data_IF_999425164038
#
_entry.id   IF_999425164038
#
_cell.length_a   1.000
_cell.length_b   1.000
_cell.length_c   1.000
_cell.angle_alpha   90.00
_cell.angle_beta   90.00
_cell.angle_gamma   90.00
#
_symmetry.space_group_name_H-M   'P 1'
#
loop_
_entity.id
_entity.type
_entity.pdbx_description
1 polymer ?
#
# COMPACT_ATOMS: atom_id res chain seq x y z
N UNK A 1 -38.67 32.92 39.52
CA UNK A 1 -37.84 32.30 39.99
C UNK A 1 -38.04 30.94 38.99
N UNK A 2 -37.36 30.80 37.77
CA UNK A 2 -37.17 29.88 37.48
C UNK A 2 -36.55 28.37 37.27
N UNK A 3 -36.93 27.38 37.59
CA UNK A 3 -36.09 26.01 38.17
C UNK A 3 -35.85 25.76 36.93
N UNK A 4 -34.39 24.62 37.21
CA UNK A 4 -33.48 24.01 35.94
C UNK A 4 -34.57 23.27 35.19
N UNK A 5 -34.50 23.31 33.93
CA UNK A 5 -35.10 22.55 32.94
C UNK A 5 -34.50 20.80 32.66
N UNK A 6 -34.85 19.68 33.53
CA UNK A 6 -34.63 18.69 33.35
C UNK A 6 -33.89 18.02 31.66
N UNK A 7 -33.21 17.92 31.53
CA UNK A 7 -33.12 17.12 30.21
C UNK A 7 -33.63 15.91 29.52
N UNK A 8 -34.26 16.13 28.79
CA UNK A 8 -35.45 15.28 28.32
C UNK A 8 -33.94 13.88 27.78
N UNK A 9 -35.15 12.65 28.07
CA UNK A 9 -34.23 11.75 27.68
C UNK A 9 -33.58 11.28 26.45
N UNK A 10 -33.68 11.70 25.60
CA UNK A 10 -33.06 12.05 24.36
C UNK A 10 -32.20 13.08 24.03
N UNK A 11 -32.05 13.61 24.97
CA UNK A 11 -30.44 14.46 25.48
C UNK A 11 -29.19 13.59 25.87
N UNK A 12 -29.99 13.10 27.00
CA UNK A 12 -28.77 11.76 27.29
C UNK A 12 -28.48 10.79 26.59
N UNK A 13 -29.61 10.39 25.57
CA UNK A 13 -29.16 9.37 24.34
C UNK A 13 -28.13 9.37 23.21
N UNK A 14 -27.96 11.36 23.23
CA UNK A 14 -26.41 11.41 22.23
C UNK A 14 -25.37 11.73 22.89
N UNK A 15 -25.06 11.90 24.13
CA UNK A 15 -24.10 12.13 24.59
C UNK A 15 -23.35 10.75 24.48
N UNK A 16 -23.97 9.28 24.38
CA UNK A 16 -23.31 7.90 24.59
C UNK A 16 -22.87 7.91 23.05
N UNK A 17 -23.17 8.53 22.06
CA UNK A 17 -22.52 8.09 20.69
C UNK A 17 -21.45 7.97 19.83
N UNK A 18 -20.36 9.01 20.60
CA UNK A 18 -19.15 8.88 19.83
C UNK A 18 -18.30 8.79 20.83
N UNK A 19 -18.07 7.07 21.49
CA UNK A 19 -16.89 7.51 21.66
C UNK A 19 -15.56 6.77 21.23
N UNK A 20 -15.95 6.24 19.59
CA UNK A 20 -14.72 6.01 19.04
C UNK A 20 -14.56 6.62 18.04
N UNK A 21 -13.13 7.12 17.51
CA UNK A 21 -12.58 7.82 16.93
C UNK A 21 -11.33 7.28 16.16
N UNK A 22 -11.29 7.52 14.75
CA UNK A 22 -10.79 7.28 13.49
C UNK A 22 -9.99 7.88 12.86
N UNK A 23 -8.55 8.47 12.94
CA UNK A 23 -7.93 8.62 12.19
C UNK A 23 -6.28 7.98 11.23
N UNK A 24 -6.31 8.56 10.46
CA UNK A 24 -5.55 7.45 9.49
C UNK A 24 -5.73 5.83 9.52
N UNK A 25 -5.05 4.82 9.62
CA UNK A 25 -4.74 3.70 10.25
C UNK A 25 -5.20 3.37 11.34
N UNK A 26 -5.49 4.57 12.60
CA UNK A 26 -5.76 3.84 13.63
C UNK A 26 -7.15 3.84 14.44
N UNK A 27 -7.88 3.72 15.15
CA UNK A 27 -8.95 3.54 15.92
C UNK A 27 -8.80 3.39 17.38
N UNK A 28 -9.33 4.50 18.08
CA UNK A 28 -9.38 4.68 19.53
C UNK A 28 -10.62 4.82 19.99
N UNK A 29 -10.88 3.43 20.88
CA UNK A 29 -11.14 3.31 22.11
C UNK A 29 -11.79 4.22 23.07
N UNK A 30 -12.17 5.17 23.28
CA UNK A 30 -12.48 6.26 23.95
C UNK A 30 -12.66 5.58 25.51
N UNK A 31 -13.57 4.57 25.30
CA UNK A 31 -14.51 3.82 26.96
C UNK A 31 -13.82 3.17 26.89
N UNK A 32 -13.11 1.74 26.31
CA UNK A 32 -12.27 0.93 26.71
C UNK A 32 -10.70 1.07 26.99
N UNK A 33 -10.20 2.68 26.32
CA UNK A 33 -9.06 2.59 26.49
C UNK A 33 -8.15 2.00 25.56
N UNK A 34 -8.60 1.97 24.55
CA UNK A 34 -7.87 0.79 23.78
C UNK A 34 -7.12 1.63 22.55
N UNK A 35 -6.43 1.76 21.81
CA UNK A 35 -5.82 1.63 20.18
C UNK A 35 -5.69 0.87 19.76
N UNK A 36 -6.16 1.18 18.47
CA UNK A 36 -5.84 0.00 17.36
C UNK A 36 -5.07 0.41 16.23
N UNK A 37 -4.24 -0.50 15.72
CA UNK A 37 -3.38 0.16 14.37
C UNK A 37 -4.00 -1.25 13.26
N UNK A 38 -4.68 -0.44 12.24
CA UNK A 38 -5.61 -1.52 11.33
C UNK A 38 -5.92 -2.56 12.06
N UNK A 39 -7.01 -2.21 12.74
CA UNK A 39 -7.22 -3.56 13.66
C UNK A 39 -6.60 -4.42 14.94
N UNK A 40 -5.40 -4.16 15.05
CA UNK A 40 -4.39 -4.55 15.90
C UNK A 40 -4.36 -3.78 17.55
N UNK A 41 -4.60 -4.70 18.18
CA UNK A 41 -4.50 -3.49 19.53
C UNK A 41 -3.10 -3.02 19.57
N UNK A 42 -2.92 -1.90 20.03
CA UNK A 42 -1.24 -0.99 20.01
C UNK A 42 -1.70 -0.96 21.43
N UNK A 43 -0.43 -1.73 22.21
CA UNK A 43 0.14 -1.50 23.39
C UNK A 43 0.35 0.15 24.20
N UNK A 44 -0.37 0.64 24.49
CA UNK A 44 -0.48 2.31 24.64
C UNK A 44 -0.30 2.00 26.50
N UNK A 45 0.66 2.76 26.84
CA UNK A 45 0.19 3.00 28.91
C UNK A 45 -1.07 3.99 28.83
N UNK A 46 -1.02 4.25 30.17
CA UNK A 46 -1.92 4.79 30.56
C UNK A 46 -1.99 6.56 30.58
N UNK A 47 -0.76 6.94 30.43
CA UNK A 47 -0.63 8.42 30.59
C UNK A 47 -0.52 8.80 29.09
N UNK A 48 -0.04 8.15 28.17
CA UNK A 48 0.13 8.39 26.89
C UNK A 48 -1.34 8.58 25.98
N UNK A 49 -2.28 7.19 26.76
CA UNK A 49 -3.66 7.01 26.25
C UNK A 49 -4.11 8.57 26.86
N UNK A 50 -4.13 9.29 27.99
CA UNK A 50 -4.92 10.53 28.07
C UNK A 50 -4.23 11.58 27.67
N UNK A 51 -3.07 11.28 27.10
CA UNK A 51 -2.94 12.21 26.00
C UNK A 51 -3.43 12.58 24.88
N UNK A 52 -4.00 11.39 24.44
CA UNK A 52 -4.06 11.23 22.89
C UNK A 52 -5.41 11.54 23.29
N UNK A 53 -6.36 11.28 23.99
CA UNK A 53 -7.73 11.32 24.36
C UNK A 53 -8.11 12.98 24.59
N UNK A 54 -6.83 13.63 25.25
CA UNK A 54 -7.54 15.20 25.21
C UNK A 54 -6.82 15.57 24.05
N UNK A 55 -6.44 14.99 23.42
CA UNK A 55 -5.85 15.95 21.90
C UNK A 55 -7.06 15.51 21.42
N UNK A 56 -7.67 14.43 21.21
CA UNK A 56 -8.76 14.11 20.48
C UNK A 56 -10.11 14.81 20.19
N UNK A 57 -10.42 15.24 22.03
CA UNK A 57 -11.35 16.19 22.43
C UNK A 57 -11.42 17.52 21.55
N UNK A 58 -10.47 17.85 21.11
CA UNK A 58 -10.47 19.51 20.01
C UNK A 58 -9.21 19.22 18.93
N UNK A 59 -9.57 18.24 17.77
CA UNK A 59 -8.63 18.37 17.15
C UNK A 59 -8.42 19.45 16.25
N UNK A 60 -7.23 19.81 16.14
CA UNK A 60 -6.75 21.22 15.64
C UNK A 60 -6.05 22.26 16.38
N UNK A 61 -6.71 21.90 17.51
CA UNK A 61 -6.81 23.38 18.68
C UNK A 61 -5.28 22.91 19.72
N UNK A 62 -4.24 23.65 20.02
CA UNK A 62 -3.38 23.51 20.88
C UNK A 62 -3.80 23.92 22.31
N UNK A 63 -3.29 22.17 22.94
CA UNK A 63 -3.39 21.86 24.25
C UNK A 63 -2.40 22.43 25.18
N UNK A 64 -2.59 23.23 26.41
CA UNK A 64 -1.23 23.76 26.76
C UNK A 64 -0.51 22.60 27.33
N UNK A 65 0.88 22.88 27.93
CA UNK A 65 1.23 22.17 28.65
C UNK A 65 0.66 21.64 29.78
N UNK A 66 0.47 22.83 30.45
CA UNK A 66 -0.12 22.82 31.95
C UNK A 66 -1.76 22.36 31.45
N UNK A 67 -2.64 22.53 30.70
CA UNK A 67 -3.55 21.68 30.76
C UNK A 67 -3.34 20.14 30.21
N UNK A 68 -2.59 19.92 30.19
CA UNK A 68 -2.14 18.64 29.69
C UNK A 68 -1.56 17.66 31.45
N UNK A 69 -0.91 18.66 31.90
CA UNK A 69 -0.25 17.93 33.18
C UNK A 69 -1.63 18.26 34.25
N UNK A 70 -2.00 18.90 34.00
CA UNK A 70 -3.28 18.84 35.19
C UNK A 70 -4.20 17.15 34.59
N UNK A 71 -4.27 16.97 33.30
CA UNK A 71 -5.01 15.53 33.18
C UNK A 71 -4.07 14.49 33.81
N UNK A 72 -3.00 14.64 33.87
CA UNK A 72 -2.29 13.56 34.00
C UNK A 72 -1.92 13.28 35.52
N UNK A 73 -1.47 14.25 36.36
CA UNK A 73 -1.30 14.35 37.13
C UNK A 73 -2.34 15.56 38.28
N UNK A 74 -3.28 15.16 38.76
CA UNK A 74 -4.20 16.36 39.17
C UNK A 74 -3.86 16.53 40.71
N UNK A 75 -3.07 16.16 41.31
CA UNK A 75 -2.82 16.42 42.73
C UNK A 75 -0.92 16.73 42.84
N UNK A 76 -0.07 17.14 41.60
CA UNK A 76 0.84 17.84 41.59
C UNK A 76 1.13 18.73 41.26
N UNK A 77 2.21 19.51 41.76
CA UNK A 77 1.80 21.19 41.77
C UNK A 77 3.60 21.62 41.43
N UNK A 78 4.48 20.28 40.84
CA UNK A 78 6.03 20.25 40.77
C UNK A 78 6.73 19.53 39.60
N UNK A 79 7.36 20.59 38.53
CA UNK A 79 8.49 19.94 37.51
C UNK A 79 7.52 18.50 36.85
N UNK A 80 6.62 19.08 36.03
CA UNK A 80 6.18 17.57 35.26
C UNK A 80 6.89 17.43 34.16
N UNK A 81 7.31 18.69 33.26
CA UNK A 81 8.05 18.51 32.12
C UNK A 81 8.62 17.52 31.42
N UNK A 82 9.75 17.09 31.94
CA UNK A 82 10.59 15.71 31.73
C UNK A 82 9.07 14.54 31.39
N UNK A 83 8.39 14.44 32.42
CA UNK A 83 7.67 13.37 32.79
C UNK A 83 6.66 13.42 31.39
N UNK A 84 5.69 14.71 30.90
CA UNK A 84 4.98 14.90 29.98
C UNK A 84 5.63 14.48 28.67
N UNK A 85 7.11 15.26 28.33
CA UNK A 85 7.72 14.55 27.05
C UNK A 85 7.80 13.32 27.01
N UNK A 86 8.30 12.57 28.12
CA UNK A 86 8.20 10.97 27.86
C UNK A 86 7.02 10.68 27.47
N UNK A 87 5.84 10.69 28.14
CA UNK A 87 4.84 10.47 27.71
C UNK A 87 4.13 11.03 25.99
N UNK A 88 4.62 12.12 25.77
CA UNK A 88 4.09 12.46 24.53
C UNK A 88 5.09 11.75 23.32
N UNK A 89 6.68 11.24 24.17
CA UNK A 89 7.51 10.69 22.90
C UNK A 89 6.94 8.91 23.00
N UNK A 90 6.60 8.40 24.12
CA UNK A 90 5.60 7.01 23.72
C UNK A 90 4.64 7.35 22.96
N UNK A 91 3.93 8.30 23.42
CA UNK A 91 2.18 8.60 22.28
C UNK A 91 3.36 8.75 20.96
N UNK A 92 4.21 9.20 20.33
CA UNK A 92 4.45 9.10 19.25
C UNK A 92 4.75 8.12 18.80
N UNK A 93 5.75 7.21 19.52
CA UNK A 93 6.49 5.70 19.25
C UNK A 93 5.35 4.66 19.16
N UNK A 94 4.11 4.80 19.62
CA UNK A 94 2.57 4.41 19.26
C UNK A 94 2.68 4.24 18.00
N UNK A 95 2.34 5.44 17.64
CA UNK A 95 1.64 6.23 16.37
C UNK A 95 2.67 6.26 15.26
N UNK A 96 3.83 5.83 15.75
CA UNK A 96 4.83 6.09 14.18
C UNK A 96 4.92 7.71 13.71
N UNK A 97 4.83 8.31 14.71
CA UNK A 97 5.08 9.71 14.73
C UNK A 97 6.38 10.56 14.80
N UNK A 98 7.31 10.84 14.07
CA UNK A 98 8.26 11.81 14.09
C UNK A 98 8.81 13.65 14.26
N UNK A 99 9.27 13.17 15.68
CA UNK A 99 8.55 15.26 16.43
C UNK A 99 9.54 15.82 15.22
N UNK A 100 10.26 15.98 14.04
CA UNK A 100 10.88 16.85 13.48
C UNK A 100 9.90 17.33 11.94
N UNK A 101 9.35 16.46 12.11
CA UNK A 101 8.00 16.24 11.01
C UNK A 101 6.57 15.62 11.47
N UNK A 102 5.75 16.06 12.55
CA UNK A 102 5.07 15.57 13.01
C UNK A 102 3.69 15.47 11.79
N UNK A 103 3.03 14.39 11.90
CA UNK A 103 2.11 13.33 11.26
C UNK A 103 0.08 13.63 11.74
N UNK A 104 0.81 13.08 13.37
CA UNK A 104 -0.70 12.96 14.45
C UNK A 104 -0.49 14.94 15.47
N UNK A 105 0.71 14.43 16.34
CA UNK A 105 0.68 15.23 17.47
C UNK A 105 2.02 16.52 16.67
N UNK A 106 1.69 17.41 16.47
CA UNK A 106 2.74 19.01 16.58
C UNK A 106 2.70 19.37 18.04
N UNK A 107 4.15 19.97 18.40
CA UNK A 107 4.51 20.51 19.08
C UNK A 107 4.94 22.06 18.79
N UNK A 108 4.44 23.16 19.62
CA UNK A 108 4.74 24.32 19.70
C UNK A 108 5.38 25.11 20.65
N UNK A 109 6.59 25.26 20.91
CA UNK A 109 6.97 25.86 21.95
C UNK A 109 6.16 27.03 22.84
N UNK A 110 5.62 27.34 24.06
CA UNK A 110 4.82 28.20 24.06
C UNK A 110 3.35 27.82 24.21
N UNK A 111 3.14 27.34 23.24
CA UNK A 111 0.92 27.00 22.97
C UNK A 111 1.00 25.51 23.59
N UNK A 112 1.76 24.26 23.41
CA UNK A 112 1.74 23.01 24.08
C UNK A 112 1.94 21.87 22.60
N UNK A 113 0.54 21.38 23.11
CA UNK A 113 0.52 19.97 21.45
C UNK A 113 -1.08 20.22 21.54
N UNK A 114 -1.01 19.82 19.68
CA UNK A 114 -1.85 19.74 19.01
C UNK A 114 -2.47 18.53 18.24
N UNK A 115 -3.58 17.70 17.49
CA UNK A 115 -3.56 16.70 17.20
C UNK A 115 -4.17 17.16 15.97
N UNK A 116 -3.01 17.21 14.77
CA UNK A 116 -3.02 18.05 13.32
C UNK A 116 -3.72 16.55 12.41
N UNK A 117 -3.26 15.50 12.29
CA UNK A 117 -4.33 14.34 11.28
C UNK A 117 -6.02 14.50 11.52
N UNK A 118 -6.73 14.66 10.35
CA UNK A 118 -8.03 14.47 10.05
C UNK A 118 -8.55 13.22 11.27
N UNK A 119 -9.38 13.41 11.94
CA UNK A 119 -10.30 12.81 13.18
C UNK A 119 -11.30 12.97 12.59
N UNK A 120 -12.38 11.30 12.49
CA UNK A 120 -13.71 11.49 12.47
C UNK A 120 -14.02 10.30 13.82
N UNK A 121 -15.26 10.90 14.22
CA UNK A 121 -16.23 10.18 15.55
C UNK A 121 -16.93 9.49 14.46
N UNK A 122 -16.64 7.98 15.06
CA UNK A 122 -17.43 6.74 14.69
C UNK A 122 -18.92 7.07 15.13
N UNK A 123 -20.25 7.82 14.44
CA UNK A 123 -21.53 7.67 15.36
C UNK A 123 -22.07 6.51 15.10
N UNK A 124 -22.23 5.65 16.42
CA UNK A 124 -22.96 4.22 16.13
C UNK A 124 -24.63 4.72 16.35
N UNK A 125 -24.79 5.54 15.50
CA UNK A 125 -26.48 5.80 15.41
C UNK A 125 -26.85 5.60 13.86
N UNK A 126 -27.88 4.68 13.19
CA UNK A 126 -28.83 4.43 12.47
C UNK A 126 -28.38 5.62 11.09
N UNK A 127 -27.97 4.63 9.96
CA UNK A 127 -27.51 4.69 8.45
C UNK A 127 -28.90 5.30 7.47
N UNK A 128 -29.01 6.06 6.75
CA UNK A 128 -30.14 6.57 5.98
C UNK A 128 -30.51 5.00 5.26
N UNK A 129 -31.65 4.93 5.24
CA UNK A 129 -32.57 3.97 4.57
C UNK A 129 -31.71 3.37 3.28
N UNK A 130 -31.02 2.29 2.89
CA UNK A 130 -30.75 2.28 1.47
C UNK A 130 -29.08 1.51 1.40
N UNK A 131 -28.12 1.71 2.37
CA UNK A 131 -26.29 1.67 2.56
C UNK A 131 -26.94 0.55 3.80
N UNK A 132 -26.16 -0.95 3.55
CA UNK A 132 -26.28 -1.58 4.78
C UNK A 132 -25.03 -0.72 5.65
N UNK A 133 -24.77 -0.72 6.58
CA UNK A 133 -23.54 -0.08 7.55
C UNK A 133 -22.94 -1.20 7.32
N UNK A 134 -21.34 -1.04 6.88
CA UNK A 134 -20.16 -1.63 6.89
C UNK A 134 -20.42 -1.90 8.49
N UNK A 135 -20.14 -3.24 9.03
CA UNK A 135 -20.06 -3.90 10.19
C UNK A 135 -19.00 -3.72 11.02
N UNK A 136 -18.77 -2.50 11.08
CA UNK A 136 -17.55 -2.15 11.57
C UNK A 136 -17.01 -2.55 13.14
N UNK A 137 -16.35 -3.54 13.31
CA UNK A 137 -15.90 -3.24 14.89
C UNK A 137 -16.43 -5.59 15.30
N UNK A 138 -17.19 -6.17 14.14
CA UNK A 138 -17.33 -7.22 14.11
C UNK A 138 -16.01 -8.27 14.06
N UNK A 139 -16.33 -9.87 14.09
CA UNK A 139 -14.89 -10.63 13.99
C UNK A 139 -14.71 -10.91 12.95
N UNK A 140 -15.60 -10.60 11.50
CA UNK A 140 -15.09 -10.65 10.26
C UNK A 140 -14.28 -9.14 10.11
N UNK A 141 -14.95 -8.11 10.54
CA UNK A 141 -13.90 -6.56 10.47
C UNK A 141 -12.64 -7.26 10.64
N UNK A 142 -12.89 -7.41 12.27
CA UNK A 142 -11.27 -7.81 12.47
C UNK A 142 -10.71 -9.04 11.88
N UNK A 143 -11.27 -9.73 11.00
CA UNK A 143 -10.01 -11.06 10.32
C UNK A 143 -10.10 -10.07 9.31
N UNK A 144 -10.60 -9.64 8.70
CA UNK A 144 -10.41 -8.23 7.23
C UNK A 144 -9.52 -7.64 7.58
N UNK A 145 -9.10 -6.90 8.91
CA UNK A 145 -7.74 -6.13 8.87
C UNK A 145 -6.85 -6.70 9.00
N UNK A 146 -6.92 -8.17 9.45
CA UNK A 146 -5.55 -8.85 9.76
C UNK A 146 -5.51 -9.15 8.54
N UNK A 147 -6.11 -9.61 7.50
CA UNK A 147 -5.72 -9.87 5.77
C UNK A 147 -5.10 -9.05 5.43
N UNK A 148 -5.87 -7.66 5.36
CA UNK A 148 -5.16 -6.39 4.87
C UNK A 148 -3.33 -6.55 5.69
N UNK A 149 -3.50 -6.10 6.93
CA UNK A 149 -2.04 -6.53 7.07
C UNK A 149 -1.18 -7.21 7.14
N UNK A 150 -1.36 -8.44 6.55
CA UNK A 150 -0.46 -9.54 5.86
C UNK A 150 -0.16 -9.33 4.57
N UNK A 151 -1.30 -8.71 3.62
CA UNK A 151 -1.42 -8.37 2.54
C UNK A 151 -0.34 -7.56 2.11
N UNK A 152 0.14 -6.13 2.79
CA UNK A 152 1.21 -4.96 2.92
C UNK A 152 2.27 -5.62 3.04
N UNK A 153 2.91 -6.97 3.29
CA UNK A 153 3.53 -7.62 3.51
C UNK A 153 4.80 -7.60 2.56
N UNK A 154 3.89 -8.18 1.17
CA UNK A 154 4.05 -8.58 -0.05
C UNK A 154 4.80 -9.72 -0.01
N UNK A 155 5.12 -10.78 0.86
CA UNK A 155 5.76 -12.14 1.28
C UNK A 155 4.89 -13.06 0.60
N UNK A 156 5.47 -14.19 0.19
CA UNK A 156 4.56 -15.63 -0.56
C UNK A 156 3.70 -16.45 0.88
N UNK A 157 4.20 -16.11 1.90
CA UNK A 157 3.67 -16.71 3.23
C UNK A 157 2.82 -15.65 3.89
N UNK A 158 3.10 -14.42 3.48
CA UNK A 158 1.93 -13.46 4.45
C UNK A 158 0.65 -13.13 3.86
N UNK A 159 0.97 -13.44 2.22
CA UNK A 159 -0.31 -13.48 1.17
C UNK A 159 -0.88 -14.80 1.59
N UNK A 160 -0.66 -15.82 1.69
CA UNK A 160 -0.93 -17.08 2.25
C UNK A 160 -2.39 -16.53 3.36
N UNK A 161 -1.54 -16.22 4.42
CA UNK A 161 -1.98 -15.63 5.69
C UNK A 161 -2.99 -14.58 5.30
N UNK A 162 -2.86 -13.89 4.60
CA UNK A 162 -4.19 -12.71 4.15
C UNK A 162 -5.21 -13.56 3.41
N UNK A 163 -4.71 -14.70 2.65
CA UNK A 163 -6.44 -15.27 1.73
C UNK A 163 -7.00 -15.88 3.17
N UNK A 164 -6.07 -16.53 4.29
CA UNK A 164 -7.06 -17.31 4.60
C UNK A 164 -7.42 -16.47 6.24
N UNK A 165 -7.42 -15.31 6.38
CA UNK A 165 -7.67 -14.01 7.19
C UNK A 165 -9.39 -13.40 6.46
N UNK A 166 -9.20 -13.14 5.05
CA UNK A 166 -10.42 -13.44 4.23
C UNK A 166 -11.06 -13.64 4.03
N UNK A 167 -10.93 -15.56 4.24
CA UNK A 167 -11.70 -16.53 4.06
C UNK A 167 -12.51 -16.82 5.75
N UNK A 168 -12.02 -16.38 6.25
CA UNK A 168 -12.18 -16.24 7.64
C UNK A 168 -13.35 -15.40 8.19
N UNK A 169 -13.09 -13.96 7.21
CA UNK A 169 -14.09 -12.64 7.40
C UNK A 169 -15.68 -13.94 6.96
N UNK A 170 -15.14 -14.32 5.72
CA UNK A 170 -16.46 -14.42 4.42
C UNK A 170 -17.03 -16.08 5.47
N UNK A 171 -16.39 -16.48 6.16
CA UNK A 171 -17.52 -17.73 7.09
C UNK A 171 -18.09 -17.35 7.66
N UNK A 172 -17.40 -15.92 8.66
CA UNK A 172 -18.40 -15.13 9.75
C UNK A 172 -19.41 -14.87 8.87
N UNK A 173 -19.03 -13.75 8.10
CA UNK A 173 -20.34 -12.65 7.39
C UNK A 173 -19.86 -13.14 5.76
N UNK A 174 -21.20 -14.29 5.32
CA UNK A 174 -20.41 -14.18 3.77
C UNK A 174 -21.18 -12.50 2.91
N UNK A 175 -21.88 -11.67 3.42
CA UNK A 175 -22.16 -10.09 2.95
C UNK A 175 -20.93 -9.48 3.13
N UNK A 176 -19.74 -9.61 3.81
CA UNK A 176 -18.71 -8.81 3.91
C UNK A 176 -18.04 -8.78 2.61
N UNK A 177 -18.39 -7.39 1.68
CA UNK A 177 -17.91 -7.10 0.63
C UNK A 177 -16.52 -6.94 0.42
N UNK A 178 -16.22 -5.98 1.23
CA UNK A 178 -14.47 -5.65 1.83
C UNK A 178 -13.98 -6.82 1.97
N UNK A 179 -13.84 -8.12 2.22
CA UNK A 179 -12.97 -9.22 2.23
C UNK A 179 -13.21 -10.13 0.91
N UNK A 180 -14.35 -9.68 -0.03
CA UNK A 180 -14.20 -10.23 -1.26
C UNK A 180 -13.29 -8.86 -2.07
N UNK A 181 -12.71 -7.65 -1.37
CA UNK A 181 -12.13 -7.08 -2.42
C UNK A 181 -10.64 -7.66 -1.93
N UNK A 182 -10.31 -7.48 -0.74
CA UNK A 182 -9.09 -8.56 -0.34
C UNK A 182 -8.83 -9.71 -0.78
N UNK A 183 -9.66 -10.64 -0.84
CA UNK A 183 -9.57 -12.06 -2.07
C UNK A 183 -9.35 -11.49 -3.45
N UNK A 184 -9.79 -11.05 -4.07
CA UNK A 184 -9.54 -10.18 -5.78
C UNK A 184 -8.14 -9.37 -5.83
N UNK A 185 -7.56 -8.86 -4.53
CA UNK A 185 -6.27 -8.49 -4.46
C UNK A 185 -5.51 -9.31 -4.01
N UNK A 186 -5.53 -10.28 -3.32
CA UNK A 186 -4.62 -11.15 -2.82
C UNK A 186 -4.48 -12.25 -4.03
N UNK A 187 -5.02 -12.38 -5.23
CA UNK A 187 -5.19 -13.32 -6.29
C UNK A 187 -4.19 -12.21 -7.58
N UNK A 188 -4.72 -11.47 -7.78
CA UNK A 188 -3.79 -10.47 -8.40
C UNK A 188 -2.13 -10.13 -7.64
N UNK A 189 -2.25 -10.15 -6.68
CA UNK A 189 -0.43 -10.73 -6.62
C UNK A 189 -0.28 -12.01 -6.40
N UNK A 190 -1.19 -13.15 -6.38
CA UNK A 190 -0.76 -14.73 -6.97
C UNK A 190 0.10 -14.32 -8.70
N UNK A 191 -0.93 -13.90 -9.37
CA UNK A 191 -0.08 -13.56 -10.88
C UNK A 191 1.21 -12.81 -11.04
N UNK A 192 1.45 -11.83 -9.90
CA UNK A 192 2.24 -10.68 -10.19
C UNK A 192 3.59 -12.01 -9.40
N UNK A 193 3.63 -12.58 -7.99
CA UNK A 193 4.71 -13.57 -7.57
C UNK A 193 4.55 -14.85 -8.56
N UNK A 194 3.82 -15.39 -9.08
CA UNK A 194 3.98 -17.08 -9.79
C UNK A 194 3.73 -17.97 -9.03
N UNK A 195 2.84 -17.71 -7.76
CA UNK A 195 2.15 -18.36 -6.83
C UNK A 195 1.11 -19.79 -7.80
N UNK A 196 0.84 -18.81 -8.84
CA UNK A 196 -0.60 -19.75 -9.26
C UNK A 196 -0.31 -18.99 -11.08
N UNK A 197 -0.45 -20.29 -11.86
CA UNK A 197 -0.92 -19.50 -13.22
C UNK A 197 -1.62 -18.00 -13.71
N UNK A 198 -1.05 -17.49 -13.91
CA UNK A 198 -2.25 -15.96 -14.55
C UNK A 198 -3.47 -15.90 -14.55
N UNK A 199 -4.40 -17.31 -15.67
CA UNK A 199 -5.13 -17.20 -15.92
C UNK A 199 -5.94 -17.66 -14.74
N UNK A 200 -5.50 -18.32 -14.13
CA UNK A 200 -6.28 -19.21 -12.79
C UNK A 200 -6.29 -18.17 -11.66
N UNK A 201 -5.62 -17.11 -11.35
CA UNK A 201 -5.09 -15.92 -10.23
C UNK A 201 -6.13 -15.05 -10.76
N UNK A 202 -6.20 -14.56 -11.52
CA UNK A 202 -7.05 -13.67 -12.43
C UNK A 202 -8.50 -14.33 -12.74
N UNK A 203 -9.15 -15.37 -12.74
CA UNK A 203 -10.13 -15.81 -13.11
C UNK A 203 -10.85 -16.08 -11.23
N UNK A 204 -9.84 -16.47 -10.31
CA UNK A 204 -10.38 -15.92 -8.86
C UNK A 204 -10.70 -14.48 -8.54
N UNK A 205 -9.53 -13.54 -8.88
CA UNK A 205 -9.17 -12.07 -8.70
C UNK A 205 -10.86 -11.48 -9.18
N UNK A 206 -11.27 -11.76 -10.59
CA UNK A 206 -12.74 -11.49 -11.09
C UNK A 206 -14.15 -11.92 -10.34
N UNK A 207 -13.67 -13.52 -10.01
CA UNK A 207 -14.82 -13.95 -9.18
C UNK A 207 -15.30 -13.01 -8.13
N UNK A 208 -14.18 -12.91 -7.25
CA UNK A 208 -14.05 -12.32 -5.73
C UNK A 208 -14.78 -10.48 -6.04
N UNK A 209 -13.77 -9.75 -6.69
CA UNK A 209 -14.02 -8.55 -7.44
C UNK A 209 -15.35 -8.36 -7.87
N UNK A 210 -16.41 -9.11 -8.81
CA UNK A 210 -18.12 -9.36 -9.05
C UNK A 210 -18.71 -9.42 -8.12
N UNK A 211 -18.19 -10.53 -6.99
CA UNK A 211 -19.08 -10.60 -5.54
C UNK A 211 -19.52 -9.66 -5.29
N UNK A 212 -18.15 -8.47 -4.74
CA UNK A 212 -17.92 -7.72 -4.17
C UNK A 212 -19.10 -6.39 -4.60
N UNK A 213 -19.07 -6.08 -5.81
CA UNK A 213 -19.52 -5.23 -6.50
C UNK A 213 -21.37 -5.68 -6.27
N UNK A 214 -21.55 -7.23 -6.79
CA UNK A 214 -22.87 -7.45 -6.75
C UNK A 214 -23.56 -7.09 -4.92
N UNK A 215 -22.66 -7.23 -3.77
CA UNK A 215 -22.53 -7.45 -2.50
C UNK A 215 -23.02 -5.59 -2.20
N UNK A 216 -22.30 -4.81 -3.00
CA UNK A 216 -21.96 -3.45 -2.95
C UNK A 216 -21.71 -2.63 -3.67
N UNK A 217 -22.08 -1.96 -4.31
CA UNK A 217 -22.20 -1.63 -5.79
C UNK A 217 -21.67 0.21 -5.19
N UNK A 218 -21.77 0.34 -4.31
CA UNK A 218 -21.48 1.84 -3.75
C UNK A 218 -20.03 1.56 -2.96
N UNK A 219 -19.72 0.62 -3.06
CA UNK A 219 -18.27 0.18 -2.68
C UNK A 219 -17.09 0.46 -3.52
N UNK A 220 -16.34 1.69 -2.55
CA UNK A 220 -15.12 2.72 -3.51
C UNK A 220 -13.63 1.40 -3.77
N UNK A 221 -13.69 0.62 -2.77
CA UNK A 221 -12.35 -0.99 -3.07
C UNK A 221 -13.29 -1.59 -3.91
N UNK A 222 -14.37 -2.07 -4.17
CA UNK A 222 -14.91 -3.39 -5.08
C UNK A 222 -14.24 -2.10 -6.58
N UNK A 223 -14.28 -1.22 -6.81
CA UNK A 223 -14.67 -0.52 -7.66
C UNK A 223 -13.15 -1.05 -7.84
N UNK A 224 -12.64 -0.52 -7.22
CA UNK A 224 -10.08 -0.40 -7.22
C UNK A 224 -10.02 -1.86 -7.81
N UNK A 225 -10.82 -2.74 -6.80
CA UNK A 225 -10.64 -4.24 -7.54
C UNK A 225 -10.81 -4.50 -8.77
N UNK A 226 -12.19 -4.52 -8.96
CA UNK A 226 -12.92 -4.44 -10.61
C UNK A 226 -11.88 -3.59 -11.73
N UNK A 227 -11.05 -2.74 -11.14
CA UNK A 227 -10.12 -1.37 -12.34
C UNK A 227 -8.76 -2.99 -12.20
N UNK A 228 -8.08 -3.32 -11.19
CA UNK A 228 -7.53 -4.02 -11.08
C UNK A 228 -7.18 -5.51 -12.49
N UNK A 229 -8.38 -6.34 -12.18
CA UNK A 229 -9.24 -7.16 -12.71
C UNK A 229 -8.63 -6.67 -14.48
N UNK A 230 -9.73 -5.38 -14.66
CA UNK A 230 -10.14 -4.86 -16.21
C UNK A 230 -8.77 -4.75 -16.73
N UNK A 231 -7.61 -4.41 -15.50
CA UNK A 231 -5.92 -4.01 -16.30
C UNK A 231 -5.27 -4.96 -16.63
N UNK A 232 -5.03 -5.80 -15.63
CA UNK A 232 -4.37 -7.01 -15.41
C UNK A 232 -4.75 -8.41 -16.27
N UNK A 233 -5.88 -8.43 -16.31
CA UNK A 233 -6.39 -9.76 -17.14
C UNK A 233 -7.53 -9.56 -17.95
N UNK A 234 -7.86 -8.49 -18.74
CA UNK A 234 -8.97 -7.84 -19.69
C UNK A 234 -8.15 -7.37 -20.41
N UNK A 235 -6.69 -6.45 -20.23
CA UNK A 235 -6.18 -4.96 -20.86
C UNK A 235 -7.40 -4.38 -21.23
N UNK A 236 -8.76 -4.02 -20.69
CA UNK A 236 -9.65 -3.00 -20.94
C UNK A 236 -9.08 -1.83 -19.91
N UNK A 237 -8.42 -1.02 -20.69
CA UNK A 237 -7.59 0.13 -20.12
C UNK A 237 -9.00 1.07 -19.66
N UNK A 238 -9.43 1.55 -20.58
CA UNK A 238 -10.54 2.43 -20.29
C UNK A 238 -11.84 1.96 -19.14
N UNK A 239 -12.18 1.09 -19.58
CA UNK A 239 -12.78 0.31 -18.12
C UNK A 239 -12.33 0.44 -17.33
N UNK A 240 -10.76 -0.19 -16.68
CA UNK A 240 -9.93 0.04 -15.84
C UNK A 240 -9.78 1.98 -15.29
N UNK A 241 -9.45 2.67 -15.88
CA UNK A 241 -9.35 4.35 -15.99
C UNK A 241 -10.70 4.32 -15.63
N UNK A 242 -11.97 4.21 -15.73
CA UNK A 242 -13.50 4.84 -15.39
C UNK A 242 -13.77 4.01 -14.11
N UNK A 243 -13.18 2.73 -13.87
CA UNK A 243 -13.39 2.12 -12.50
C UNK A 243 -12.42 3.08 -11.43
N UNK A 244 -11.20 3.27 -11.59
CA UNK A 244 -10.80 3.88 -10.84
C UNK A 244 -11.17 5.22 -9.99
N UNK A 245 -11.54 5.92 -11.72
CA UNK A 245 -12.32 7.45 -11.83
C UNK A 245 -13.26 7.37 -10.47
N UNK A 246 -13.91 6.48 -10.80
CA UNK A 246 -15.64 5.64 -9.58
C UNK A 246 -15.14 5.55 -8.29
N UNK A 247 -13.90 4.56 -7.67
CA UNK A 247 -13.18 4.61 -6.59
C UNK A 247 -13.23 5.65 -5.92
N UNK A 248 -12.53 6.51 -6.62
CA UNK A 248 -11.79 7.77 -5.82
C UNK A 248 -13.51 8.73 -5.92
N UNK A 249 -14.74 8.73 -7.10
CA UNK A 249 -15.48 9.64 -6.60
C UNK A 249 -16.24 9.04 -5.29
N UNK A 250 -16.24 7.91 -5.10
CA UNK A 250 -16.79 7.12 -3.80
C UNK A 250 -16.15 7.27 -2.38
N UNK A 251 -14.87 7.17 -2.76
CA UNK A 251 -14.11 8.13 -1.36
C UNK A 251 -12.61 8.35 -2.05
N UNK A 252 -12.81 10.40 -1.57
CA UNK A 252 -11.85 10.47 -2.45
C UNK A 252 -9.70 10.33 -1.36
N UNK A 253 -10.49 9.60 -0.01
CA UNK A 253 -9.50 9.90 0.79
C UNK A 253 -9.22 8.10 0.93
N UNK A 254 -8.89 7.17 0.10
CA UNK A 254 -8.49 6.02 0.28
C UNK A 254 -7.20 6.27 -0.84
N UNK A 255 -6.31 5.72 0.56
CA UNK A 255 -4.47 6.14 0.22
C UNK A 255 -4.50 4.98 -1.05
N UNK A 256 -5.03 3.81 -1.28
CA UNK A 256 -5.18 2.54 -1.59
C UNK A 256 -5.66 2.77 -3.07
N UNK A 257 -6.98 3.64 -3.29
CA UNK A 257 -7.26 3.39 -4.40
C UNK A 257 -6.11 4.74 -5.64
N UNK A 258 -6.19 5.67 -5.04
CA UNK A 258 -4.65 6.95 -5.00
C UNK A 258 -3.67 6.33 -5.61
N UNK A 259 -3.33 5.13 -4.82
CA UNK A 259 -1.65 4.52 -4.94
C UNK A 259 -1.81 3.48 -6.52
N UNK A 260 -3.30 2.76 -6.52
CA UNK A 260 -3.42 1.94 -8.15
C UNK A 260 -3.73 2.84 -9.16
N UNK A 261 -4.15 3.90 -8.77
CA UNK A 261 -4.60 4.37 -10.19
C UNK A 261 -3.44 5.18 -10.28
N UNK A 262 -2.38 5.77 -9.99
CA UNK A 262 -0.78 6.58 -10.53
C UNK A 262 -0.27 5.51 -10.49
N UNK A 263 -0.44 4.03 -10.33
CA UNK A 263 0.22 2.80 -10.71
C UNK A 263 -0.16 2.18 -12.23
N UNK A 264 -1.95 2.45 -12.81
CA UNK A 264 -2.00 2.31 -14.09
C UNK A 264 -2.25 3.53 -14.63
N UNK A 265 -1.49 5.06 -13.92
CA UNK A 265 -1.44 6.17 -14.71
C UNK A 265 -0.24 6.08 -15.33
N UNK A 266 0.92 5.28 -14.62
CA UNK A 266 2.27 5.18 -15.08
C UNK A 266 2.34 4.34 -15.87
N UNK A 267 1.82 3.17 -16.35
CA UNK A 267 1.67 2.16 -17.28
C UNK A 267 1.16 2.75 -18.44
N UNK A 268 0.50 3.85 -18.13
CA UNK A 268 0.17 4.42 -19.44
C UNK A 268 0.87 5.90 -20.41
N UNK A 269 1.75 6.02 -19.32
CA UNK A 269 3.17 7.02 -19.75
C UNK A 269 2.57 8.05 -18.72
N UNK A 270 0.97 8.50 -18.13
CA UNK A 270 1.03 9.67 -17.89
C UNK A 270 1.53 9.95 -15.90
N UNK A 271 2.58 10.42 -16.92
CA UNK A 271 3.35 10.92 -15.30
C UNK A 271 3.40 11.46 -14.40
N UNK A 272 3.13 12.98 -14.94
CA UNK A 272 2.33 13.92 -14.15
C UNK A 272 1.45 13.14 -13.50
N UNK A 273 0.16 13.24 -13.85
CA UNK A 273 -1.20 12.60 -13.20
C UNK A 273 -0.86 12.06 -12.41
N UNK A 274 0.38 10.42 -12.58
CA UNK A 274 1.03 9.34 -11.47
C UNK A 274 1.48 10.10 -10.36
N UNK A 275 2.15 10.74 -10.94
CA UNK A 275 3.35 11.55 -9.44
C UNK A 275 2.26 12.38 -8.83
N UNK A 276 0.92 12.87 -9.53
CA UNK A 276 0.16 13.90 -8.60
C UNK A 276 -0.82 12.59 -7.86
N UNK A 277 -1.20 11.53 -8.76
CA UNK A 277 -2.05 10.55 -7.45
C UNK A 277 -0.96 9.86 -6.38
N UNK A 278 0.54 9.32 -6.85
CA UNK A 278 1.03 8.77 -5.43
C UNK A 278 1.49 9.64 -4.56
N UNK A 279 1.05 11.01 -4.96
CA UNK A 279 1.48 12.03 -4.04
C UNK A 279 0.26 12.45 -2.86
N UNK A 280 -0.87 12.01 -3.39
CA UNK A 280 -2.30 12.43 -2.96
C UNK A 280 -2.20 11.00 -1.80
N UNK A 281 -1.68 9.57 -2.13
CA UNK A 281 -1.71 8.76 -1.79
C UNK A 281 -0.61 8.67 -0.42
N UNK A 282 0.53 9.66 -0.30
CA UNK A 282 1.45 9.38 0.38
C UNK A 282 0.88 10.76 1.37
N UNK A 283 0.33 11.64 1.08
CA UNK A 283 -0.23 12.54 1.97
C UNK A 283 -1.01 11.76 2.96
N UNK A 284 -2.28 10.72 2.31
CA UNK A 284 -2.83 9.93 3.23
C UNK A 284 -2.37 8.57 4.69
N UNK A 285 -1.43 8.55 3.48
CA UNK A 285 -0.85 7.23 4.34
C UNK A 285 0.90 7.60 4.83
N UNK A 286 1.55 8.09 5.17
CA UNK A 286 3.27 8.56 4.31
C UNK A 286 3.96 7.49 5.17
N UNK A 287 3.42 7.12 6.04
CA UNK A 287 4.48 5.31 6.34
C UNK A 287 4.21 4.08 6.23
N UNK A 288 2.94 4.45 4.73
CA UNK A 288 3.13 3.29 3.68
C UNK A 288 4.12 2.84 3.45
N UNK A 289 4.73 1.80 3.75
CA UNK A 289 5.95 1.05 2.72
C UNK A 289 5.82 0.99 1.04
N UNK A 290 4.28 0.36 0.87
CA UNK A 290 4.11 0.08 -0.49
C UNK A 290 4.35 1.34 -0.98
N UNK A 291 3.20 2.24 -0.32
CA UNK A 291 2.88 3.61 -1.14
C UNK A 291 4.65 4.39 -1.27
N UNK A 292 5.51 4.72 -0.39
CA UNK A 292 6.52 5.03 -0.79
C UNK A 292 7.51 4.65 -1.60
N UNK A 293 7.36 3.39 -1.46
CA UNK A 293 8.02 2.11 -2.61
C UNK A 293 7.50 2.39 -4.44
N UNK A 294 6.27 2.54 -4.46
CA UNK A 294 5.03 2.77 -5.00
C UNK A 294 5.63 4.00 -5.99
N UNK A 295 5.93 5.21 -5.24
CA UNK A 295 6.27 6.28 -5.16
C UNK A 295 7.87 6.43 -6.21
N UNK A 296 8.88 5.65 -5.66
CA UNK A 296 10.26 5.18 -6.13
C UNK A 296 10.06 4.53 -7.44
N UNK A 297 9.22 3.91 -7.60
CA UNK A 297 9.06 2.80 -8.85
C UNK A 297 7.87 4.06 -9.81
N UNK A 298 7.54 4.69 -9.07
CA UNK A 298 6.65 5.37 -10.51
C UNK A 298 7.88 6.66 -11.42
N UNK A 299 8.40 7.62 -10.37
CA UNK A 299 9.84 8.00 -10.51
C UNK A 299 11.14 7.26 -11.38
N UNK A 300 11.14 6.10 -10.97
CA UNK A 300 11.73 5.02 -12.28
C UNK A 300 11.49 5.16 -13.26
N UNK A 301 10.15 5.14 -13.53
CA UNK A 301 9.46 4.42 -14.90
C UNK A 301 9.07 5.71 -15.63
N UNK A 302 8.85 7.23 -15.31
CA UNK A 302 9.13 8.71 -15.36
C UNK A 302 10.35 8.95 -15.80
N UNK A 303 11.80 8.08 -15.42
CA UNK A 303 12.93 8.09 -15.47
C UNK A 303 13.42 9.31 -14.93
N UNK A 304 12.92 9.59 -13.59
CA UNK A 304 13.43 10.35 -12.69
C UNK A 304 14.46 9.68 -11.94
N UNK A 305 15.06 8.89 -12.36
CA UNK A 305 16.68 7.95 -11.69
C UNK A 305 16.75 8.54 -10.43
N UNK A 306 17.11 9.50 -10.12
CA UNK A 306 17.70 10.46 -9.14
C UNK A 306 16.71 10.85 -7.91
N UNK A 307 15.46 11.00 -8.22
CA UNK A 307 14.18 11.16 -7.94
C UNK A 307 13.96 9.40 -6.89
N UNK A 308 13.39 8.60 -7.91
CA UNK A 308 13.38 6.96 -7.64
C UNK A 308 14.52 6.58 -6.64
N UNK A 309 15.94 6.91 -6.58
CA UNK A 309 17.05 6.92 -5.63
C UNK A 309 16.41 6.88 -4.56
N UNK A 310 16.30 9.01 -4.17
CA UNK A 310 15.81 9.14 -3.17
C UNK A 310 14.89 8.58 -2.47
N UNK A 311 13.68 8.12 -2.91
CA UNK A 311 12.62 7.90 -2.50
C UNK A 311 13.19 6.23 -1.70
N UNK A 312 13.55 6.01 -2.53
CA UNK A 312 14.06 4.62 -2.46
C UNK A 312 15.10 4.62 -0.94
N UNK A 313 15.98 5.46 -1.02
CA UNK A 313 16.63 6.24 0.31
C UNK A 313 15.44 6.53 1.61
N UNK A 314 14.37 6.90 1.49
CA UNK A 314 13.32 7.34 2.49
C UNK A 314 13.23 6.03 2.47
N UNK A 315 12.24 5.60 1.80
CA UNK A 315 11.85 4.41 2.61
C UNK A 315 12.73 2.89 3.16
N UNK A 316 13.87 2.71 3.05
CA UNK A 316 15.10 1.92 3.15
C UNK A 316 15.09 2.87 4.70
N UNK A 317 15.24 3.82 5.16
CA UNK A 317 15.38 4.69 6.55
C UNK A 317 14.15 4.38 7.33
N UNK A 318 13.13 3.48 6.72
CA UNK A 318 11.88 3.39 7.51
C UNK A 318 12.29 2.05 7.77
N UNK A 319 12.23 0.72 6.80
CA UNK A 319 12.74 -0.37 7.03
C UNK A 319 13.70 -0.85 5.81
N UNK A 320 15.00 -1.22 6.65
CA UNK A 320 16.49 -1.27 6.11
C UNK A 320 15.88 -2.35 4.77
N UNK A 321 15.60 -3.56 5.40
CA UNK A 321 15.76 -5.15 4.90
C UNK A 321 14.50 -4.93 4.35
N UNK A 322 13.64 -3.80 3.21
CA UNK A 322 12.74 -3.99 2.53
C UNK A 322 13.16 -3.92 1.56
N UNK A 323 13.08 -5.51 1.08
CA UNK A 323 13.66 -5.94 -0.82
C UNK A 323 12.94 -5.18 -1.73
N UNK A 324 11.98 -4.54 -2.00
CA UNK A 324 11.48 -3.73 -2.91
C UNK A 324 12.08 -2.30 -3.19
N UNK A 325 12.40 -2.05 -1.92
CA UNK A 325 13.02 -0.29 -2.09
C UNK A 325 14.52 -0.88 -2.59
N UNK A 326 14.93 -2.18 -2.14
CA UNK A 326 16.39 -2.46 -2.61
C UNK A 326 16.64 -2.61 -4.07
N UNK A 327 15.58 -3.08 -4.21
CA UNK A 327 15.56 -3.72 -5.80
C UNK A 327 15.32 -2.34 -6.60
N UNK A 328 14.18 -1.13 -6.39
CA UNK A 328 14.09 0.12 -7.06
C UNK A 328 15.22 0.82 -6.92
N UNK A 329 16.05 0.96 -5.65
CA UNK A 329 17.05 1.71 -5.92
C UNK A 329 18.56 0.96 -6.91
N UNK A 330 18.67 -0.39 -6.57
CA UNK A 330 19.60 -0.74 -7.67
C UNK A 330 19.14 -0.53 -8.72
N UNK A 331 18.18 -0.42 -9.62
CA UNK A 331 17.82 -0.64 -10.61
C UNK A 331 17.97 1.05 -11.44
N UNK A 332 17.31 1.94 -10.26
CA UNK A 332 17.87 3.42 -9.85
C UNK A 332 19.20 4.14 -10.75
N UNK A 333 20.29 3.60 -10.10
CA UNK A 333 21.66 3.50 -9.97
C UNK A 333 22.02 2.62 -11.01
N UNK A 334 21.71 1.57 -11.60
CA UNK A 334 21.90 1.20 -12.71
C UNK A 334 21.55 2.32 -14.07
N UNK A 335 20.39 3.23 -14.24
CA UNK A 335 20.19 3.78 -14.94
C UNK A 335 21.04 5.40 -14.82
N UNK A 336 21.49 5.30 -14.01
CA UNK A 336 22.63 6.59 -13.58
C UNK A 336 24.33 6.50 -13.83
N UNK A 337 24.60 5.01 -13.99
CA UNK A 337 25.58 4.42 -14.75
C UNK A 337 26.65 3.89 -13.61
N UNK A 338 25.67 4.03 -12.45
CA UNK A 338 26.15 3.79 -10.76
C UNK A 338 26.31 2.45 -10.63
N UNK A 339 26.99 1.60 -11.76
CA UNK A 339 26.67 -0.31 -11.92
C UNK A 339 27.45 -1.22 -10.89
N UNK A 340 28.27 -0.80 -9.95
CA UNK A 340 28.51 -1.17 -9.08
C UNK A 340 27.36 -1.10 -7.65
N UNK A 341 27.33 -0.43 -7.53
CA UNK A 341 25.99 0.21 -6.63
C UNK A 341 24.74 -0.57 -6.98
N UNK A 342 24.62 -0.38 -8.08
CA UNK A 342 23.72 -1.18 -8.60
C UNK A 342 23.79 -2.46 -7.89
N UNK A 343 24.99 -3.30 -8.76
CA UNK A 343 24.80 -4.92 -8.18
C UNK A 343 25.00 -4.78 -6.91
N UNK A 344 25.22 -4.31 -5.68
CA UNK A 344 25.37 -4.40 -4.27
C UNK A 344 23.92 -4.46 -3.69
N UNK A 345 23.10 -3.39 -3.91
CA UNK A 345 21.94 -3.42 -4.02
C UNK A 345 21.02 -4.21 -3.98
N UNK A 346 20.86 -4.43 -5.47
CA UNK A 346 19.86 -5.69 -6.35
C UNK A 346 20.30 -7.23 -5.27
N UNK A 347 21.69 -7.34 -5.32
CA UNK A 347 22.05 -8.82 -4.38
C UNK A 347 21.60 -8.15 -2.77
N UNK A 348 22.04 -7.08 -1.85
CA UNK A 348 20.88 -7.41 -1.16
C UNK A 348 19.27 -7.37 -1.07
N UNK A 349 19.13 -6.64 -1.80
CA UNK A 349 17.46 -7.21 -2.39
C UNK A 349 17.16 -8.69 -2.32
N UNK A 350 17.96 -9.65 -3.32
CA UNK A 350 18.06 -10.63 -3.47
C UNK A 350 18.31 -11.33 -2.68
N UNK A 351 18.93 -11.33 -1.42
CA UNK A 351 19.15 -11.88 -0.10
C UNK A 351 18.19 -11.40 0.81
N UNK A 352 17.59 -10.39 0.78
CA UNK A 352 15.96 -9.97 1.96
C UNK A 352 14.95 -10.76 1.51
N UNK A 353 14.60 -11.02 -0.14
CA UNK A 353 13.38 -11.38 -0.51
C UNK A 353 13.51 -13.24 -0.96
N UNK A 354 14.55 -13.70 -0.38
CA UNK A 354 14.40 -15.13 -0.64
C UNK A 354 14.73 -15.78 -1.80
N UNK A 355 15.69 -15.59 -2.64
CA UNK A 355 15.80 -15.96 -4.19
C UNK A 355 14.72 -15.50 -5.29
N UNK A 356 14.02 -14.10 -4.98
CA UNK A 356 12.41 -13.86 -5.43
C UNK A 356 13.00 -14.07 -7.07
N UNK A 357 11.69 -14.34 -7.80
CA UNK A 357 12.21 -14.26 -9.36
C UNK A 357 12.66 -12.55 -9.89
N UNK A 358 12.05 -11.70 -9.27
CA UNK A 358 12.00 -10.26 -9.66
C UNK A 358 13.34 -9.40 -9.57
N UNK A 359 13.98 -10.09 -8.13
CA UNK A 359 15.01 -9.56 -7.51
C UNK A 359 16.53 -10.36 -8.41
N UNK A 360 16.33 -11.59 -8.85
CA UNK A 360 17.11 -12.56 -9.56
C UNK A 360 17.47 -12.08 -10.91
N UNK A 361 16.32 -11.62 -11.58
CA UNK A 361 16.55 -11.26 -13.12
C UNK A 361 16.83 -9.89 -13.02
N UNK A 362 16.85 -9.05 -12.13
CA UNK A 362 17.16 -7.46 -11.84
C UNK A 362 18.87 -7.29 -11.51
N UNK A 363 19.35 -8.36 -11.12
CA UNK A 363 20.65 -8.60 -10.56
C UNK A 363 21.05 -8.92 -11.76
N UNK A 364 20.30 -10.05 -12.55
CA UNK A 364 20.98 -10.77 -13.79
C UNK A 364 21.30 -9.73 -15.10
N UNK A 365 20.67 -8.64 -14.76
CA UNK A 365 20.17 -7.79 -16.09
C UNK A 365 21.35 -6.64 -15.61
N UNK A 366 21.30 -6.31 -14.56
CA UNK A 366 22.71 -5.19 -13.88
C UNK A 366 24.21 -5.99 -14.27
N UNK A 367 24.13 -7.19 -13.90
CA UNK A 367 25.16 -7.84 -14.15
C UNK A 367 26.19 -8.14 -15.71
N UNK A 368 24.69 -8.00 -16.20
CA UNK A 368 24.88 -7.92 -18.15
C UNK A 368 25.34 -6.75 -18.61
N UNK A 369 25.11 -5.76 -18.10
CA UNK A 369 25.03 -4.25 -18.56
C UNK A 369 26.50 -3.65 -17.46
N UNK A 370 26.85 -4.32 -16.56
CA UNK A 370 28.27 -4.02 -16.40
C UNK A 370 29.63 -4.60 -17.06
N UNK A 371 29.21 -5.41 -17.56
CA UNK A 371 29.77 -5.85 -18.44
C UNK A 371 30.55 -8.19 -17.99
N UNK A 372 29.71 -8.21 -16.82
CA UNK A 372 29.90 -9.41 -16.18
C UNK A 372 28.95 -10.57 -16.58
N UNK A 373 28.65 -10.56 -18.10
CA UNK A 373 27.98 -11.51 -18.51
C UNK A 373 28.22 -13.40 -18.31
N UNK A 374 29.26 -13.63 -17.58
CA UNK A 374 29.55 -14.88 -17.32
C UNK A 374 28.51 -15.13 -15.83
N UNK A 375 28.48 -14.05 -14.81
CA UNK A 375 27.85 -14.22 -13.72
C UNK A 375 26.05 -13.98 -14.65
N UNK A 376 25.79 -13.06 -15.31
CA UNK A 376 24.60 -13.10 -16.25
C UNK A 376 23.87 -14.44 -16.65
N UNK A 377 24.64 -14.64 -17.22
CA UNK A 377 24.15 -16.47 -17.57
C UNK A 377 24.03 -17.37 -16.59
N UNK A 378 24.62 -17.44 -15.69
CA UNK A 378 24.20 -18.30 -13.66
C UNK A 378 23.26 -18.20 -13.93
N UNK A 379 23.08 -16.87 -13.38
CA UNK A 379 21.35 -16.68 -12.92
C UNK A 379 20.36 -16.06 -13.87
N UNK A 380 20.73 -16.33 -15.19
CA UNK A 380 19.81 -16.56 -16.28
C UNK A 380 19.20 -18.29 -16.07
N UNK A 381 20.60 -19.16 -16.24
CA UNK A 381 20.22 -20.65 -15.68
C UNK A 381 19.19 -20.68 -14.69
N UNK A 382 19.94 -20.16 -13.25
CA UNK A 382 19.12 -20.52 -12.55
C UNK A 382 17.39 -20.50 -12.17
N UNK A 383 17.33 -18.93 -13.30
CA UNK A 383 15.60 -18.52 -13.18
C UNK A 383 14.72 -19.24 -13.96
N UNK A 384 15.64 -20.12 -15.12
CA UNK A 384 14.67 -20.86 -15.81
C UNK A 384 15.05 -22.21 -15.35
N UNK A 385 15.50 -22.86 -14.44
CA UNK A 385 15.49 -23.88 -13.25
C UNK A 385 14.40 -23.76 -12.32
N UNK A 386 14.11 -22.69 -12.10
CA UNK A 386 12.74 -22.48 -11.01
C UNK A 386 11.33 -22.00 -11.72
N UNK A 387 11.73 -21.72 -13.04
CA UNK A 387 10.51 -22.30 -13.93
C UNK A 387 9.92 -24.08 -13.81
N UNK A 388 10.50 -24.65 -13.28
CA UNK A 388 10.15 -25.98 -13.00
C UNK A 388 9.24 -26.33 -11.76
N UNK A 389 9.85 -25.62 -10.57
CA UNK A 389 9.44 -25.37 -9.17
C UNK A 389 8.02 -24.25 -8.69
N UNK A 390 8.25 -23.31 -9.81
CA UNK A 390 7.67 -21.77 -9.66
C UNK A 390 7.50 -21.37 -10.84
N UNK A 391 6.02 -20.79 -11.27
CA UNK A 391 6.23 -19.88 -12.37
C UNK A 391 6.76 -18.56 -12.35
N UNK A 392 7.91 -18.63 -13.46
CA UNK A 392 8.69 -17.89 -13.36
C UNK A 392 7.99 -17.18 -14.46
N UNK A 393 7.78 -15.76 -14.99
CA UNK A 393 7.32 -15.09 -15.62
C UNK A 393 8.32 -14.73 -16.54
N UNK A 394 7.84 -15.03 -18.11
CA UNK A 394 8.25 -15.01 -19.14
C UNK A 394 9.27 -13.50 -19.38
N UNK A 395 8.10 -12.47 -18.60
CA UNK A 395 9.04 -10.88 -18.85
C UNK A 395 10.60 -10.93 -18.31
N UNK A 396 10.25 -11.71 -17.13
CA UNK A 396 11.63 -11.40 -16.51
C UNK A 396 12.79 -12.22 -17.52
N UNK A 397 12.65 -13.11 -17.76
CA UNK A 397 13.50 -13.62 -18.56
C UNK A 397 13.78 -12.61 -19.77
N UNK A 398 13.02 -12.44 -20.30
CA UNK A 398 12.98 -11.33 -21.52
C UNK A 398 13.60 -10.00 -20.85
N UNK A 399 13.73 -9.74 -20.16
CA UNK A 399 14.40 -8.34 -19.88
C UNK A 399 16.12 -8.79 -19.82
N UNK A 400 16.59 -10.33 -18.84
CA UNK A 400 17.59 -10.61 -19.03
C UNK A 400 18.35 -10.91 -20.19
N UNK A 401 17.81 -11.34 -20.81
CA UNK A 401 18.13 -11.46 -22.58
C UNK A 401 18.26 -9.85 -23.31
N UNK A 402 17.53 -9.14 -23.22
CA UNK A 402 17.75 -7.68 -23.78
C UNK A 402 19.18 -7.06 -23.25
N UNK A 403 19.67 -7.05 -22.01
CA UNK A 403 20.48 -6.49 -21.33
C UNK A 403 21.86 -7.67 -22.29
N UNK A 404 21.72 -8.97 -22.84
CA UNK A 404 22.40 -9.84 -22.95
C UNK A 404 22.80 -9.61 -24.38
N UNK A 405 21.96 -8.64 -24.85
CA UNK A 405 21.90 -8.62 -26.44
C UNK A 405 21.20 -9.76 -26.95
N UNK A 406 20.38 -10.54 -26.87
CA UNK A 406 19.51 -11.84 -27.50
C UNK A 406 18.36 -11.41 -27.49
N UNK A 407 17.97 -10.77 -28.45
CA UNK A 407 16.91 -10.06 -29.11
C UNK A 407 16.05 -11.13 -29.46
N UNK A 408 15.56 -11.69 -30.08
CA UNK A 408 15.50 -13.01 -30.74
C UNK A 408 14.88 -14.01 -29.61
N UNK A 409 15.60 -14.23 -28.38
CA UNK A 409 15.16 -14.85 -27.36
C UNK A 409 14.17 -14.26 -26.55
N UNK A 410 14.65 -12.63 -26.46
CA UNK A 410 13.84 -11.57 -25.79
C UNK A 410 12.28 -11.51 -26.51
N UNK A 411 12.47 -11.50 -27.64
CA UNK A 411 10.88 -11.35 -28.14
C UNK A 411 10.55 -13.32 -27.87
N UNK A 412 11.03 -13.59 -28.26
CA UNK A 412 10.35 -15.52 -27.99
C UNK A 412 9.76 -15.36 -26.67
N UNK A 413 10.58 -14.73 -25.58
CA UNK A 413 10.02 -15.02 -23.90
C UNK A 413 8.67 -13.41 -23.68
N UNK A 414 9.11 -12.67 -24.31
CA UNK A 414 7.69 -11.60 -24.24
C UNK A 414 6.39 -12.14 -25.53
N UNK A 415 6.57 -12.83 -26.36
CA UNK A 415 5.40 -13.39 -27.19
C UNK A 415 4.57 -14.70 -26.06
N UNK A 416 5.44 -15.40 -25.28
CA UNK A 416 5.26 -16.39 -24.56
C UNK A 416 4.23 -15.88 -23.04
N UNK A 417 4.60 -14.72 -22.66
CA UNK A 417 4.39 -13.99 -21.39
C UNK A 417 2.76 -13.40 -22.14
N UNK A 418 2.87 -12.72 -23.70
CA UNK A 418 1.75 -12.17 -24.01
C UNK A 418 0.50 -13.14 -24.03
N UNK A 419 0.81 -14.62 -24.72
CA UNK A 419 -0.02 -15.65 -25.05
C UNK A 419 -0.76 -16.17 -23.44
N UNK A 420 0.54 -16.19 -22.49
CA UNK A 420 -0.05 -16.14 -21.03
C UNK A 420 -0.71 -15.25 -20.26
N UNK A 421 -0.95 -14.15 -20.70
CA UNK A 421 -1.06 -13.39 -20.34
C UNK A 421 -0.81 -12.68 -18.59
N UNK A 422 0.46 -12.77 -18.86
CA UNK A 422 1.36 -13.00 -17.63
C UNK A 422 1.23 -11.45 -17.42
N UNK A 423 0.96 -10.94 -15.65
CA UNK A 423 0.51 -9.45 -15.24
C UNK A 423 1.50 -8.57 -15.67
N UNK A 424 2.88 -9.00 -15.44
CA UNK A 424 4.16 -7.98 -15.64
C UNK A 424 3.92 -7.37 -17.30
N UNK A 425 3.11 -7.79 -17.84
CA UNK A 425 3.03 -7.55 -19.45
C UNK A 425 2.59 -5.56 -19.58
N UNK A 426 1.71 -5.58 -18.47
CA UNK A 426 1.64 -3.78 -18.37
C UNK A 426 2.72 -3.06 -18.05
N UNK A 427 3.66 -3.21 -17.99
CA UNK A 427 4.64 -2.52 -17.86
C UNK A 427 5.58 -2.44 -19.05
N UNK A 428 5.42 -3.44 -20.29
CA UNK A 428 5.99 -3.52 -21.23
C UNK A 428 5.96 -1.92 -21.75
N UNK A 429 5.21 -1.29 -22.08
CA UNK A 429 5.44 0.46 -22.76
C UNK A 429 6.61 1.08 -22.20
N UNK A 430 6.56 1.24 -20.89
CA UNK A 430 7.22 2.44 -19.84
C UNK A 430 8.51 1.72 -19.34
N UNK A 431 9.17 0.19 -19.28
CA UNK A 431 9.66 -0.07 -19.13
C UNK A 431 11.14 0.35 -19.42
N UNK A 432 12.23 1.31 -18.70
CA UNK A 432 13.45 1.40 -19.03
C UNK A 432 14.33 0.53 -19.82
N UNK A 433 14.34 -0.90 -19.19
CA UNK A 433 15.32 -1.87 -19.40
C UNK A 433 14.91 -2.60 -20.64
N UNK A 434 13.59 -2.18 -21.47
CA UNK A 434 13.10 -2.54 -22.47
C UNK A 434 13.63 -1.74 -23.62
N UNK A 435 14.09 -0.62 -23.46
CA UNK A 435 14.74 0.62 -24.51
C UNK A 435 15.38 0.12 -25.76
N UNK A 436 16.23 -1.03 -25.68
CA UNK A 436 16.72 -1.44 -26.73
C UNK A 436 16.32 -2.37 -27.75
N UNK A 437 14.96 -2.79 -27.64
CA UNK A 437 13.22 -3.54 -28.29
C UNK A 437 13.47 -2.68 -28.77
N UNK A 438 12.96 -1.01 -28.64
CA UNK A 438 11.73 -0.20 -28.90
C UNK A 438 11.88 0.21 -30.09
N UNK A 439 13.17 0.28 -30.85
CA UNK A 439 13.73 0.07 -32.49
C UNK A 439 13.05 -1.04 -32.96
N UNK A 440 12.70 -2.02 -32.86
CA UNK A 440 12.14 -3.45 -33.20
C UNK A 440 10.30 -2.96 -34.06
N UNK A 441 10.15 -3.37 -34.86
CA UNK A 441 9.03 -3.56 -35.54
C UNK A 441 7.86 -5.11 -34.71
N UNK A 442 8.91 -5.95 -34.08
CA UNK A 442 8.27 -6.82 -33.16
C UNK A 442 7.28 -6.06 -31.65
N UNK A 443 8.09 -5.13 -31.19
CA UNK A 443 8.19 -4.09 -30.18
C UNK A 443 6.52 -4.03 -30.37
N UNK A 444 6.55 -3.33 -31.22
CA UNK A 444 5.32 -2.30 -31.90
C UNK A 444 3.85 -3.18 -32.03
N UNK A 445 4.15 -4.20 -32.32
CA UNK A 445 3.44 -5.62 -32.68
C UNK A 445 2.66 -6.03 -30.96
N UNK A 446 3.92 -6.10 -30.15
CA UNK A 446 3.03 -6.61 -29.25
C UNK A 446 2.39 -5.55 -28.32
N UNK A 447 2.35 -4.40 -28.62
CA UNK A 447 1.88 -2.97 -27.46
C UNK A 447 1.00 -2.98 -28.19
N UNK A 448 0.62 -3.23 -29.45
CA UNK A 448 -1.10 -3.15 -30.25
C UNK A 448 -1.58 -4.37 -29.61
N UNK A 449 -1.00 -5.82 -29.67
CA UNK A 449 -1.58 -6.70 -29.19
C UNK A 449 -2.01 -6.51 -27.79
N UNK A 450 -1.18 -5.99 -26.83
CA UNK A 450 -2.27 -5.54 -24.81
C UNK A 450 -2.44 -4.17 -25.14
N UNK A 451 -2.68 -3.38 -26.18
CA UNK A 451 -3.56 -2.44 -26.36
C UNK A 451 -3.35 -1.00 -25.69
N UNK A 452 -1.45 -0.97 -25.30
CA UNK A 452 -0.88 -0.40 -25.11
C UNK A 452 -0.04 1.01 -25.88
N UNK A 453 -0.67 0.67 -27.27
CA UNK A 453 0.18 1.64 -28.46
C UNK A 453 0.14 3.01 -28.50
#
# INVERSE_FOLDING_TARGET
>A
MSGPKLKTRDELSNDVISLRVQFGVFEVNLRERELRKFGVRVNLQQKPFQILRRLLETPGEFVSREDLAKVLWPDLHVLFDRSLNTAVNALRRALGDAGRNPRFIESRQGLGYRFIAPAERIQTGRAPSGIRPQRRGTEAHRDYLKGRYFSNKLTTEDLHKSIAHFESALARDPGYALAYTGLADAYIQFAFQGMLPAHESFAHAKKFADAALRIDDQLAEAHTSIAGVKRYCEWDWTGAEAAYRRALQLNCNDPRAHRLYADYLSTMGRSEEAQKEIGAAQELDPLSLVINMEMAWILYIARDFQGAAEQSWKTLAMEPRFAPAQNTLGLAYQQLGMNEEAIVELDNARACSGEHPTTQAALAHALAIAGRRPEAEILLEQLKRMSGTRSVSRYWLAIVYTALGAFDAAFESLHEACKNREAWLVWLKVEPRYDPLRVDARFHHLLRRIGLE
#
